data_IF_927082153630
#
_entry.id   IF_927082153630
#
_cell.length_a   1.000
_cell.length_b   1.000
_cell.length_c   1.000
_cell.angle_alpha   90.00
_cell.angle_beta   90.00
_cell.angle_gamma   90.00
#
_symmetry.space_group_name_H-M   'P 1'
#
loop_
_entity.id
_entity.type
_entity.pdbx_description
1 polymer ?
#
# COMPACT_ATOMS: atom_id res chain seq x y z
N UNK A 1 -3.94 1.00 -10.90
CA UNK A 1 -4.03 2.02 -9.54
C UNK A 1 -4.62 3.47 -9.52
N UNK A 2 -5.90 3.01 -8.63
CA UNK A 2 -6.18 4.22 -8.44
C UNK A 2 -5.66 5.05 -6.83
N UNK A 3 -4.85 6.31 -7.90
CA UNK A 3 -3.98 6.89 -6.94
C UNK A 3 -4.97 8.44 -6.10
N UNK A 4 -5.48 7.76 -5.30
CA UNK A 4 -6.51 8.94 -4.62
C UNK A 4 -5.53 9.85 -4.31
N UNK A 5 -6.11 11.18 -4.10
CA UNK A 5 -4.83 12.66 -3.10
C UNK A 5 -4.52 12.27 -1.91
N UNK A 6 -4.78 10.87 -1.08
CA UNK A 6 -4.06 10.42 0.32
C UNK A 6 -2.42 9.77 -0.02
N UNK A 7 -2.97 8.79 -1.31
CA UNK A 7 -1.60 7.84 -1.64
C UNK A 7 -0.53 8.22 -1.34
N UNK A 8 -0.39 9.69 -1.88
CA UNK A 8 1.06 10.01 -1.74
C UNK A 8 1.34 10.97 -0.38
N UNK A 9 0.36 11.04 0.48
CA UNK A 9 0.90 11.58 1.52
C UNK A 9 0.55 10.43 2.74
N UNK A 10 0.34 9.36 2.31
CA UNK A 10 0.47 8.44 3.46
C UNK A 10 2.20 7.43 3.04
N UNK A 11 2.54 7.60 1.55
CA UNK A 11 3.36 6.74 1.45
C UNK A 11 4.70 7.88 2.11
N UNK A 12 4.52 9.36 1.86
CA UNK A 12 5.68 10.00 2.26
C UNK A 12 5.77 9.84 4.38
N UNK A 13 4.44 9.66 4.81
CA UNK A 13 5.08 9.73 5.67
C UNK A 13 5.40 8.14 6.38
N UNK A 14 5.12 7.19 5.97
CA UNK A 14 5.98 6.14 5.87
C UNK A 14 6.98 5.93 5.79
N UNK A 15 7.60 6.59 4.56
CA UNK A 15 8.84 6.36 4.41
C UNK A 15 10.25 7.43 5.45
N UNK A 16 9.28 8.50 5.82
CA UNK A 16 9.51 9.54 6.79
C UNK A 16 9.86 8.53 8.45
N UNK A 17 9.28 7.79 8.58
CA UNK A 17 9.16 6.63 9.61
C UNK A 17 9.82 5.39 9.65
N UNK A 18 10.56 5.74 8.79
CA UNK A 18 11.25 4.63 7.99
C UNK A 18 11.06 2.85 7.93
N UNK A 19 9.75 3.23 7.35
CA UNK A 19 9.35 1.59 7.25
C UNK A 19 9.20 1.31 5.79
N UNK A 20 9.60 0.13 5.77
CA UNK A 20 9.31 -0.37 4.03
C UNK A 20 8.41 -0.83 3.66
N UNK A 21 8.04 -0.45 2.35
CA UNK A 21 7.28 -0.38 1.67
C UNK A 21 7.38 -1.56 0.54
N UNK A 22 6.62 -2.65 1.12
CA UNK A 22 6.99 -3.64 0.05
C UNK A 22 6.17 -4.08 -1.39
N UNK A 23 5.03 -3.55 -1.49
CA UNK A 23 4.02 -3.59 -2.74
C UNK A 23 3.11 -2.65 -2.39
N UNK A 24 3.01 -1.97 -3.67
CA UNK A 24 2.25 -0.66 -3.85
C UNK A 24 2.17 -0.67 -5.06
N UNK A 25 0.35 -1.12 -5.54
CA UNK A 25 -0.76 -1.85 -4.60
C UNK A 25 0.10 -2.97 -4.67
N UNK A 26 -0.51 -3.50 -3.22
CA UNK A 26 -0.52 -5.22 -2.98
C UNK A 26 -2.14 -6.05 -3.61
N UNK A 27 -1.59 -6.65 -4.98
CA UNK A 27 -2.58 -7.38 -5.09
C UNK A 27 -3.24 -8.88 -4.63
N UNK A 28 -3.60 -8.79 -4.22
CA UNK A 28 -4.67 -10.00 -3.64
C UNK A 28 -5.65 -10.65 -3.82
N UNK A 29 -5.25 -12.25 -4.35
CA UNK A 29 -6.45 -12.55 -5.12
C UNK A 29 -7.00 -13.66 -3.79
N UNK A 30 -8.06 -13.51 -3.58
CA UNK A 30 -8.91 -14.54 -2.92
C UNK A 30 -10.67 -15.04 -3.27
N UNK A 31 -10.46 -16.15 -3.12
CA UNK A 31 -11.80 -16.82 -3.76
C UNK A 31 -12.35 -16.18 -5.29
N UNK A 32 -11.99 -15.30 -5.71
CA UNK A 32 -12.12 -15.01 -6.90
C UNK A 32 -12.30 -13.79 -6.87
N UNK A 33 -12.55 -12.32 -6.09
CA UNK A 33 -12.40 -10.96 -6.00
C UNK A 33 -11.09 -10.75 -5.75
N UNK A 34 -10.78 -10.00 -6.75
CA UNK A 34 -8.96 -8.99 -7.01
C UNK A 34 -9.31 -7.93 -5.75
N UNK A 35 -8.59 -7.56 -4.60
CA UNK A 35 -8.19 -6.85 -3.28
C UNK A 35 -7.00 -6.13 -3.68
N UNK A 36 -6.89 -4.87 -3.63
CA UNK A 36 -5.68 -3.96 -3.39
C UNK A 36 -5.67 -3.94 -1.71
N UNK A 37 -4.66 -4.14 -1.18
CA UNK A 37 -4.11 -3.68 0.07
C UNK A 37 -2.68 -2.66 0.41
N UNK A 38 -2.42 -2.40 1.66
CA UNK A 38 -0.96 -1.74 1.42
C UNK A 38 -0.68 -2.58 2.94
N UNK A 39 0.53 -3.52 2.79
CA UNK A 39 1.20 -4.28 4.21
C UNK A 39 2.53 -3.18 4.48
N UNK A 40 2.47 -3.47 5.75
CA UNK A 40 4.16 -2.96 6.52
C UNK A 40 4.33 -3.74 7.60
N UNK A 41 5.05 -3.64 7.47
CA UNK A 41 5.77 -5.00 8.26
C UNK A 41 7.27 -3.90 9.35
N UNK A 42 6.72 -4.27 11.00
CA UNK A 42 7.80 -3.88 11.78
C UNK A 42 8.84 -4.33 12.38
#
# INVERSE_FOLDING_TARGET
MAKDTFHDVVRTALLKEQWTITHDPLELKVGGVDMEIVQWIN
#
